data_IF_714033281537
#
_entry.id   IF_714033281537
#
_cell.length_a   1.000
_cell.length_b   1.000
_cell.length_c   1.000
_cell.angle_alpha   90.00
_cell.angle_beta   90.00
_cell.angle_gamma   90.00
#
_symmetry.space_group_name_H-M   'P 1'
#
loop_
_entity.id
_entity.type
_entity.pdbx_description
1 polymer ?
#
# COMPACT_ATOMS: atom_id res chain seq x y z
N UNK A 1 3.51 -20.52 -37.36
CA UNK A 1 3.43 -21.00 -36.29
C UNK A 1 4.47 -20.64 -35.41
N UNK A 2 5.29 -21.37 -35.38
CA UNK A 2 6.96 -21.07 -34.66
C UNK A 2 7.24 -19.65 -34.52
N UNK A 3 7.18 -19.17 -36.03
CA UNK A 3 7.81 -17.54 -36.81
C UNK A 3 7.10 -16.88 -35.27
N UNK A 4 5.82 -16.74 -35.17
CA UNK A 4 5.27 -15.83 -34.41
C UNK A 4 4.88 -15.77 -33.17
N UNK A 5 4.80 -17.26 -33.03
CA UNK A 5 5.67 -17.37 -31.35
C UNK A 5 7.05 -17.07 -31.08
N UNK A 6 8.27 -17.27 -31.71
CA UNK A 6 9.77 -16.62 -31.76
C UNK A 6 9.67 -14.72 -31.61
N UNK A 7 8.25 -14.60 -32.28
CA UNK A 7 9.11 -12.55 -32.66
C UNK A 7 8.29 -12.43 -31.54
N UNK A 8 7.15 -13.25 -30.84
CA UNK A 8 6.26 -12.49 -29.39
C UNK A 8 7.26 -12.21 -28.48
N UNK A 9 8.34 -13.86 -28.78
CA UNK A 9 9.15 -14.16 -27.22
C UNK A 9 10.10 -12.84 -27.82
N UNK A 10 10.86 -12.50 -28.71
CA UNK A 10 11.87 -11.72 -29.12
C UNK A 10 11.21 -10.21 -28.23
N UNK A 11 10.10 -9.58 -29.10
CA UNK A 11 9.45 -8.46 -28.55
C UNK A 11 9.32 -8.10 -26.95
N UNK A 12 8.78 -9.43 -26.78
CA UNK A 12 8.61 -9.43 -25.13
C UNK A 12 10.08 -9.17 -24.61
N UNK A 13 10.97 -9.85 -25.20
CA UNK A 13 12.52 -9.25 -24.17
C UNK A 13 13.08 -7.92 -24.98
N UNK A 14 12.71 -7.55 -25.96
CA UNK A 14 12.82 -6.17 -25.97
C UNK A 14 11.96 -4.97 -25.86
N UNK A 15 10.69 -4.62 -25.06
CA UNK A 15 10.26 -4.25 -24.53
C UNK A 15 10.67 -4.07 -22.90
N UNK A 16 10.52 -5.86 -22.62
CA UNK A 16 11.07 -5.68 -21.36
C UNK A 16 12.81 -4.74 -21.16
N UNK A 17 13.53 -5.02 -22.22
CA UNK A 17 14.91 -4.56 -21.91
C UNK A 17 14.68 -3.16 -22.04
N UNK A 18 13.85 -2.31 -22.87
CA UNK A 18 13.73 -0.76 -23.24
C UNK A 18 13.15 -0.61 -22.10
N UNK A 19 11.97 -1.20 -21.37
CA UNK A 19 11.51 -0.88 -19.66
C UNK A 19 12.29 -1.04 -18.46
N UNK A 20 13.30 -1.51 -18.55
CA UNK A 20 14.66 -1.63 -17.51
C UNK A 20 15.72 -0.77 -17.81
N UNK A 21 15.91 -0.26 -19.04
CA UNK A 21 16.64 0.37 -19.56
C UNK A 21 16.28 2.19 -19.08
N UNK A 22 14.92 2.22 -18.24
CA UNK A 22 14.78 3.60 -18.46
C UNK A 22 15.13 4.56 -17.23
N UNK A 23 16.06 4.93 -17.18
CA UNK A 23 16.28 5.84 -15.90
C UNK A 23 15.73 6.76 -15.29
N UNK A 24 15.58 7.11 -14.27
CA UNK A 24 14.45 7.81 -13.99
C UNK A 24 15.76 9.16 -14.16
N UNK A 25 14.93 10.06 -14.66
CA UNK A 25 15.79 11.37 -14.39
C UNK A 25 15.78 12.40 -13.63
N UNK A 26 16.26 13.27 -12.45
CA UNK A 26 16.01 14.46 -11.90
C UNK A 26 16.28 13.48 -10.56
N UNK A 27 16.67 12.35 -10.15
CA UNK A 27 16.84 11.67 -8.45
C UNK A 27 16.31 12.30 -7.45
N UNK A 28 17.59 13.88 -7.35
CA UNK A 28 18.05 15.02 -6.62
C UNK A 28 17.00 16.09 -6.32
N UNK A 29 15.30 15.75 -7.13
CA UNK A 29 14.53 16.38 -6.58
C UNK A 29 13.20 15.85 -6.03
N UNK A 30 13.16 14.37 -6.17
CA UNK A 30 12.18 13.34 -5.92
C UNK A 30 12.59 13.17 -4.61
N UNK A 31 11.19 13.09 -4.17
CA UNK A 31 11.24 12.97 -2.37
C UNK A 31 10.63 11.58 -2.24
N UNK A 32 10.75 10.37 -1.70
CA UNK A 32 10.59 9.04 -1.13
C UNK A 32 10.19 8.80 0.68
N UNK A 33 8.80 8.79 0.78
CA UNK A 33 8.89 8.69 2.25
C UNK A 33 8.58 7.08 2.60
N UNK A 34 9.74 6.59 3.34
CA UNK A 34 9.61 5.30 3.83
C UNK A 34 8.84 5.01 5.31
N UNK A 35 7.79 3.73 5.43
CA UNK A 35 7.99 3.62 6.78
C UNK A 35 8.61 2.50 7.15
N UNK A 36 8.90 2.32 8.81
CA UNK A 36 9.69 1.09 9.60
C UNK A 36 11.20 1.16 9.11
N UNK A 37 11.77 2.43 9.40
CA UNK A 37 13.12 2.65 8.80
C UNK A 37 14.33 2.19 10.02
N UNK A 38 13.68 1.70 11.26
CA UNK A 38 14.63 1.42 12.42
C UNK A 38 15.21 0.30 11.93
N UNK A 39 15.12 -0.46 11.89
CA UNK A 39 16.36 -1.92 10.65
C UNK A 39 15.44 -2.45 9.66
N UNK A 40 15.99 -3.33 9.09
CA UNK A 40 15.57 -4.49 7.76
C UNK A 40 15.39 -3.99 6.89
N UNK A 41 14.70 -4.29 6.26
CA UNK A 41 14.20 -3.59 4.14
C UNK A 41 13.98 -1.78 4.09
N UNK A 42 13.50 -1.77 5.47
CA UNK A 42 13.24 0.03 5.32
C UNK A 42 14.60 0.56 5.01
N UNK A 43 15.40 0.64 6.39
CA UNK A 43 16.44 1.05 6.75
C UNK A 43 17.35 0.64 5.47
N UNK A 44 17.51 -0.43 4.93
CA UNK A 44 18.67 -0.70 3.54
C UNK A 44 17.60 -0.04 2.93
N UNK A 45 16.77 0.31 2.10
CA UNK A 45 16.11 0.74 1.07
C UNK A 45 16.80 2.58 1.32
N UNK A 46 16.57 2.90 2.60
CA UNK A 46 16.19 4.60 2.62
C UNK A 46 18.02 4.89 2.44
N UNK A 47 18.87 4.37 2.85
CA UNK A 47 20.19 3.91 2.75
C UNK A 47 20.77 3.94 1.18
N UNK A 48 20.04 2.84 1.02
CA UNK A 48 20.35 2.92 -0.83
C UNK A 48 19.46 3.82 -1.84
N UNK A 49 18.51 4.73 -1.80
CA UNK A 49 18.36 5.66 -1.89
C UNK A 49 18.71 6.74 -1.71
N UNK A 50 19.50 6.95 -0.62
CA UNK A 50 20.12 8.64 -0.28
C UNK A 50 21.28 8.18 -1.19
N UNK A 51 22.08 7.33 -1.28
CA UNK A 51 23.36 6.65 -1.96
C UNK A 51 22.57 7.11 -3.54
N UNK A 52 21.83 7.15 -3.91
CA UNK A 52 21.30 7.47 -5.51
C UNK A 52 21.14 8.59 -5.64
N UNK A 53 21.01 9.45 -4.61
CA UNK A 53 20.97 10.82 -4.50
C UNK A 53 19.88 11.38 -4.20
N UNK A 54 18.49 10.38 -4.22
CA UNK A 54 17.29 10.96 -3.65
C UNK A 54 17.09 11.70 -2.25
N UNK A 55 16.00 12.41 -1.90
CA UNK A 55 15.67 12.75 -0.79
C UNK A 55 14.55 11.96 -0.29
N UNK A 56 14.85 11.07 0.88
CA UNK A 56 14.42 10.44 1.58
C UNK A 56 13.93 11.04 2.96
N UNK A 57 12.69 10.88 3.03
CA UNK A 57 11.76 10.69 4.07
C UNK A 57 11.62 9.40 5.39
N UNK A 58 12.37 9.10 6.04
CA UNK A 58 12.30 7.80 6.57
C UNK A 58 10.99 8.36 8.12
N UNK A 59 10.35 7.02 8.14
CA UNK A 59 10.04 7.19 9.42
C UNK A 59 10.34 6.13 10.09
N UNK A 60 10.49 6.01 10.80
CA UNK A 60 11.14 5.59 12.30
C UNK A 60 10.23 5.39 13.03
N UNK A 61 9.83 4.35 13.97
CA UNK A 61 9.05 4.00 15.22
C UNK A 61 9.84 4.45 16.46
N UNK A 62 11.45 4.44 16.21
CA UNK A 62 11.79 4.76 17.57
C UNK A 62 13.06 5.73 17.59
N UNK A 63 13.35 7.29 17.92
CA UNK A 63 14.20 7.75 18.41
C UNK A 63 15.72 7.21 17.83
N UNK A 64 16.01 6.08 18.72
CA UNK A 64 17.16 5.37 18.77
C UNK A 64 17.82 4.77 17.19
N UNK A 65 16.41 4.52 16.87
CA UNK A 65 16.35 3.81 15.57
C UNK A 65 16.73 4.62 13.93
N UNK A 66 16.19 6.20 14.19
CA UNK A 66 16.44 7.18 13.78
C UNK A 66 17.53 7.83 13.84
N UNK A 67 18.19 8.28 14.67
CA UNK A 67 19.75 8.66 15.19
C UNK A 67 20.66 8.01 14.83
N UNK A 68 20.21 6.41 14.63
CA UNK A 68 21.12 5.33 13.81
C UNK A 68 21.33 5.48 12.56
N UNK A 69 19.87 5.52 11.73
CA UNK A 69 19.80 6.23 10.55
C UNK A 69 20.45 6.97 9.88
N UNK A 70 20.21 8.69 10.57
CA UNK A 70 21.00 9.62 10.34
C UNK A 70 22.48 9.80 10.41
N UNK A 71 22.94 8.78 11.31
CA UNK A 71 24.22 8.94 11.48
C UNK A 71 25.01 8.21 10.12
N UNK A 72 24.66 7.48 9.65
CA UNK A 72 24.89 6.61 8.49
C UNK A 72 24.69 6.84 6.86
N UNK A 73 23.86 7.91 7.05
CA UNK A 73 23.28 8.76 5.71
C UNK A 73 23.65 10.41 5.79
N UNK A 74 23.25 10.91 4.18
CA UNK A 74 23.83 12.64 4.49
C UNK A 74 22.53 13.14 4.57
N UNK A 75 22.44 15.08 4.10
CA UNK A 75 21.76 15.71 4.75
C UNK A 75 20.47 15.23 3.90
N UNK A 76 20.30 14.73 3.08
CA UNK A 76 19.21 14.35 2.21
C UNK A 76 18.24 13.71 2.94
N UNK A 77 18.53 13.02 3.84
CA UNK A 77 17.58 11.87 4.71
C UNK A 77 17.27 12.58 5.87
N UNK A 78 15.97 12.92 6.18
CA UNK A 78 15.32 13.21 7.23
C UNK A 78 14.23 11.93 7.79
N UNK A 79 14.69 12.20 9.15
CA UNK A 79 13.58 11.34 9.62
C UNK A 79 12.57 11.67 10.42
N UNK A 80 11.40 10.98 10.51
CA UNK A 80 10.26 11.38 11.47
C UNK A 80 9.85 10.78 12.24
N UNK A 81 9.80 10.51 13.33
CA UNK A 81 8.85 9.50 14.43
C UNK A 81 7.38 9.16 13.82
N UNK A 82 7.02 7.79 13.85
CA UNK A 82 5.48 7.89 13.18
C UNK A 82 5.23 6.35 13.86
N UNK A 83 4.57 6.04 14.64
CA UNK A 83 3.50 5.34 14.84
C UNK A 83 2.06 4.47 13.99
N UNK A 84 2.16 3.82 13.28
CA UNK A 84 1.64 3.28 12.31
C UNK A 84 0.27 3.03 12.88
N UNK A 85 0.27 2.76 14.17
CA UNK A 85 -1.04 2.21 14.90
C UNK A 85 -1.71 3.70 15.33
N UNK A 86 -1.39 4.84 15.41
CA UNK A 86 -1.61 6.22 16.01
C UNK A 86 -1.84 7.39 15.02
N UNK A 87 -3.71 7.20 14.36
CA UNK A 87 -3.70 8.67 13.68
C UNK A 87 -3.27 9.54 13.84
N UNK A 88 -3.04 10.02 15.01
CA UNK A 88 -2.53 11.16 14.98
C UNK A 88 -1.18 11.39 14.42
N UNK A 89 -0.03 10.71 14.81
CA UNK A 89 0.90 10.40 14.43
C UNK A 89 1.42 10.39 13.13
N UNK A 90 0.47 9.59 12.25
CA UNK A 90 -0.14 9.79 10.94
C UNK A 90 -0.25 10.87 10.25
N UNK A 91 -0.68 11.71 10.92
CA UNK A 91 -1.14 12.76 10.36
C UNK A 91 -0.67 14.08 10.89
N UNK A 92 0.07 13.78 11.82
CA UNK A 92 1.55 14.66 12.24
C UNK A 92 2.41 14.78 11.17
N UNK A 93 3.07 13.23 10.83
CA UNK A 93 3.60 12.78 9.83
C UNK A 93 3.31 13.16 8.48
N UNK A 94 2.13 13.29 7.88
CA UNK A 94 1.64 13.61 6.95
C UNK A 94 1.89 14.95 6.76
N UNK A 95 1.81 16.06 7.64
CA UNK A 95 1.93 17.03 7.20
C UNK A 95 3.06 17.86 7.65
N UNK A 96 4.27 17.18 8.35
CA UNK A 96 5.70 17.36 8.30
C UNK A 96 6.01 17.02 6.71
N UNK A 97 5.49 15.70 6.16
CA UNK A 97 5.92 15.65 4.68
C UNK A 97 5.48 16.93 3.88
N UNK A 98 4.42 16.90 3.99
CA UNK A 98 3.88 18.17 2.99
C UNK A 98 3.97 19.23 3.24
N UNK A 99 4.83 19.89 4.06
CA UNK A 99 5.75 20.81 4.49
C UNK A 99 7.04 21.13 3.61
N UNK A 100 8.10 19.64 3.78
CA UNK A 100 9.12 19.13 2.76
C UNK A 100 9.09 18.94 1.60
N UNK A 101 7.87 18.88 1.04
CA UNK A 101 7.80 18.12 -0.63
C UNK A 101 7.54 19.66 -0.95
N UNK A 102 6.17 20.50 -0.46
CA UNK A 102 5.96 21.74 -0.94
C UNK A 102 4.93 21.07 -2.58
N UNK A 103 5.31 22.12 -3.31
CA UNK A 103 5.15 22.25 -4.69
C UNK A 103 5.11 20.78 -5.24
N UNK A 104 6.71 20.23 -5.48
CA UNK A 104 6.86 18.99 -5.73
C UNK A 104 6.24 18.05 -5.72
N UNK A 105 5.17 17.76 -4.50
CA UNK A 105 4.84 16.44 -4.02
C UNK A 105 5.80 15.31 -3.95
N UNK A 106 4.98 13.83 -2.95
CA UNK A 106 5.87 12.93 -2.83
C UNK A 106 5.70 11.75 -4.07
N UNK A 107 7.01 11.33 -4.80
CA UNK A 107 7.36 10.93 -5.84
C UNK A 107 7.54 9.02 -5.74
N UNK A 108 7.62 8.89 -4.54
CA UNK A 108 7.83 7.69 -3.96
C UNK A 108 6.98 7.09 -2.40
N UNK A 109 5.91 6.68 -2.24
CA UNK A 109 5.79 6.40 -1.22
C UNK A 109 6.01 4.42 -1.07
N UNK A 110 6.63 4.14 -0.33
CA UNK A 110 7.34 2.69 0.27
C UNK A 110 6.52 2.49 1.66
N UNK A 111 5.36 1.64 1.92
CA UNK A 111 5.03 1.56 2.62
C UNK A 111 5.28 0.04 3.40
N UNK A 112 6.51 -0.23 4.18
CA UNK A 112 7.20 -0.97 4.64
C UNK A 112 7.35 -1.94 6.25
N UNK A 113 6.76 -0.71 6.75
CA UNK A 113 6.20 -1.24 8.39
C UNK A 113 5.46 -2.55 8.42
N UNK A 114 5.84 -2.85 9.34
CA UNK A 114 5.17 -4.07 9.61
C UNK A 114 5.71 -5.19 11.07
N UNK A 115 5.11 -6.01 11.52
CA UNK A 115 5.56 -6.82 12.59
C UNK A 115 4.70 -8.14 12.30
N UNK A 116 5.83 -9.10 12.49
CA UNK A 116 5.14 -10.82 12.68
C UNK A 116 5.50 -11.36 14.21
N UNK A 117 4.59 -11.54 15.04
CA UNK A 117 5.11 -12.79 15.68
C UNK A 117 5.46 -14.28 15.47
N UNK A 118 5.54 -15.09 15.74
CA UNK A 118 6.45 -16.35 15.51
C UNK A 118 4.77 -17.22 14.86
N UNK A 119 5.16 -17.46 13.81
CA UNK A 119 4.50 -18.28 13.18
C UNK A 119 3.86 -19.31 13.45
N UNK A 120 3.00 -19.18 14.62
CA UNK A 120 2.13 -20.68 14.84
C UNK A 120 0.88 -21.14 14.48
N UNK A 121 0.62 -22.20 15.10
CA UNK A 121 -0.96 -22.15 15.17
C UNK A 121 -1.49 -21.20 15.32
N UNK A 122 -3.09 -21.15 14.39
CA UNK A 122 -4.01 -20.14 14.91
C UNK A 122 -4.14 -20.17 16.61
N UNK A 123 -4.46 -21.30 16.97
CA UNK A 123 -5.21 -21.61 18.44
C UNK A 123 -4.15 -20.99 19.21
N UNK A 124 -2.60 -21.34 19.01
CA UNK A 124 -1.57 -20.68 20.06
C UNK A 124 -1.62 -18.84 20.45
N UNK A 125 -2.40 -18.56 19.11
CA UNK A 125 -1.67 -17.12 19.51
C UNK A 125 -3.04 -16.34 19.79
N UNK A 126 -2.34 -14.98 20.52
CA UNK A 126 -3.61 -14.36 21.76
C UNK A 126 -3.85 -13.99 20.43
N UNK A 127 -5.38 -12.90 20.63
CA UNK A 127 -6.05 -12.37 19.81
C UNK A 127 -5.32 -11.06 19.66
N UNK A 128 -4.97 -10.14 21.18
CA UNK A 128 -4.51 -9.35 20.99
C UNK A 128 -3.07 -9.13 19.85
N UNK A 129 -2.48 -10.05 20.43
CA UNK A 129 -1.46 -10.00 19.36
C UNK A 129 -1.65 -9.97 17.67
N UNK A 130 -2.49 -11.10 17.63
CA UNK A 130 -3.51 -10.96 16.10
C UNK A 130 -3.88 -9.70 15.57
N UNK A 131 -4.50 -8.82 16.47
CA UNK A 131 -5.30 -7.50 16.04
C UNK A 131 -4.25 -6.53 15.55
N UNK A 132 -3.23 -6.72 17.18
CA UNK A 132 -1.97 -5.65 16.40
C UNK A 132 -1.18 -5.72 15.21
N UNK A 133 -1.25 -6.95 14.72
CA UNK A 133 -0.59 -7.81 13.34
C UNK A 133 -1.67 -6.88 12.29
N UNK A 134 -2.80 -7.11 12.40
CA UNK A 134 -3.58 -5.80 11.46
C UNK A 134 -3.60 -4.89 11.70
N UNK A 135 -3.56 -4.27 12.95
CA UNK A 135 -3.74 -2.88 13.03
C UNK A 135 -1.82 -1.77 12.44
N UNK A 136 -1.05 -2.79 12.35
CA UNK A 136 0.65 -2.31 11.75
C UNK A 136 0.55 -2.78 10.81
N UNK A 137 0.19 -4.03 9.91
CA UNK A 137 0.37 -4.18 8.52
C UNK A 137 -0.58 -4.14 7.51
N UNK A 138 -2.06 -3.84 7.79
CA UNK A 138 -2.90 -3.79 6.63
C UNK A 138 -3.72 -2.37 7.66
N UNK A 139 -4.11 -1.97 8.69
CA UNK A 139 -4.80 -0.64 9.02
C UNK A 139 -3.59 0.54 8.55
N UNK A 140 -2.60 0.29 8.95
CA UNK A 140 -1.48 1.33 9.64
C UNK A 140 -1.30 1.84 8.03
N UNK A 141 -0.88 0.50 7.06
CA UNK A 141 -0.46 0.93 5.67
C UNK A 141 -1.63 1.60 4.95
N UNK A 142 -3.07 1.49 5.22
CA UNK A 142 -4.31 2.15 4.54
C UNK A 142 -4.30 3.21 4.70
N UNK A 143 -3.71 3.91 6.16
CA UNK A 143 -3.97 4.88 6.81
C UNK A 143 -2.73 6.31 6.40
N UNK A 144 -2.30 5.37 6.24
CA UNK A 144 -0.58 6.33 5.75
C UNK A 144 -0.70 6.31 4.39
N UNK A 145 -1.37 5.42 3.83
CA UNK A 145 -1.60 5.38 2.34
C UNK A 145 -2.40 6.62 1.83
N UNK A 146 -3.59 6.49 2.61
CA UNK A 146 -4.58 7.51 2.54
C UNK A 146 -4.28 8.84 2.31
N UNK A 147 -3.46 9.06 3.69
CA UNK A 147 -3.36 10.40 4.51
C UNK A 147 -2.05 11.11 3.26
N UNK A 148 -1.36 10.42 2.38
CA UNK A 148 -0.26 10.55 1.41
C UNK A 148 -0.70 10.90 0.10
N UNK A 149 -1.50 10.14 0.13
CA UNK A 149 -2.35 9.89 -1.14
C UNK A 149 -2.71 11.14 -2.18
N UNK A 150 -3.02 12.52 -1.70
CA UNK A 150 -2.85 13.85 -2.16
C UNK A 150 -1.14 14.57 -3.15
N UNK A 151 -0.49 13.70 -1.84
CA UNK A 151 1.20 14.27 -1.94
C UNK A 151 1.45 13.84 -3.22
N UNK A 152 0.97 12.35 -3.29
CA UNK A 152 1.95 11.05 -4.41
C UNK A 152 0.62 11.80 -5.69
N UNK A 153 -0.19 11.67 -5.62
CA UNK A 153 -0.61 12.21 -6.74
C UNK A 153 -0.51 13.83 -7.54
N UNK A 154 0.28 14.47 -6.77
CA UNK A 154 0.32 15.45 -6.80
C UNK A 154 1.90 15.71 -7.96
N UNK A 155 2.56 14.76 -7.26
CA UNK A 155 3.88 14.44 -8.23
C UNK A 155 4.07 12.88 -9.06
N UNK A 156 2.65 12.74 -9.15
CA UNK A 156 2.10 11.80 -10.30
C UNK A 156 3.34 10.42 -9.71
N UNK A 157 3.33 9.71 -8.59
CA UNK A 157 4.42 9.12 -7.62
C UNK A 157 3.72 7.67 -7.74
N UNK A 158 4.67 7.50 -7.11
CA UNK A 158 4.70 5.34 -6.89
C UNK A 158 4.21 4.93 -5.69
N UNK A 159 3.25 4.51 -5.06
CA UNK A 159 3.25 3.60 -4.23
C UNK A 159 3.62 2.14 -4.34
N UNK A 160 4.43 1.76 -3.26
CA UNK A 160 5.18 0.50 -3.00
C UNK A 160 4.87 -0.13 -1.03
N UNK A 161 4.11 -1.40 -1.74
CA UNK A 161 3.39 -1.92 -0.59
C UNK A 161 4.25 -2.80 -0.31
N UNK A 162 4.98 -3.28 0.92
CA UNK A 162 5.72 -4.36 1.00
C UNK A 162 4.81 -5.54 1.78
N UNK A 163 4.71 -6.54 0.62
CA UNK A 163 3.79 -7.91 0.97
C UNK A 163 4.43 -8.84 1.53
N UNK A 164 3.89 -10.24 1.45
CA UNK A 164 4.92 -11.08 1.81
C UNK A 164 4.42 -12.52 0.95
N UNK A 165 5.59 -13.53 0.56
CA UNK A 165 4.66 -14.66 0.04
C UNK A 165 3.17 -15.23 0.64
N UNK A 166 3.54 -14.16 2.29
CA UNK A 166 2.00 -14.91 2.91
C UNK A 166 0.73 -14.28 2.45
N UNK A 167 1.15 -13.43 1.63
CA UNK A 167 0.22 -12.75 0.73
C UNK A 167 -0.54 -13.53 -0.09
N UNK A 168 0.00 -14.75 -0.54
CA UNK A 168 -0.22 -15.27 -2.04
C UNK A 168 -0.34 -16.70 -1.70
N UNK A 169 0.25 -17.22 -0.44
CA UNK A 169 -0.26 -18.63 0.41
C UNK A 169 -0.41 -18.83 1.63
N UNK A 170 -0.98 -19.18 2.14
CA UNK A 170 -1.98 -19.21 3.39
C UNK A 170 -1.14 -20.29 4.06
N UNK A 171 -0.28 -20.30 4.50
CA UNK A 171 1.06 -20.96 5.83
C UNK A 171 0.41 -20.49 7.16
N UNK A 172 1.14 -21.07 7.91
CA UNK A 172 1.07 -20.55 9.14
C UNK A 172 1.43 -19.46 9.56
N UNK A 173 0.85 -18.69 10.73
CA UNK A 173 0.29 -18.00 11.42
C UNK A 173 -0.79 -17.13 10.33
N UNK A 174 -2.15 -17.52 10.82
CA UNK A 174 -3.57 -17.39 10.31
C UNK A 174 -3.44 -15.85 10.08
N UNK A 175 -3.55 -15.30 11.06
CA UNK A 175 -3.70 -13.63 10.98
C UNK A 175 -2.72 -12.41 10.20
N UNK A 176 -1.68 -13.13 10.23
CA UNK A 176 -0.33 -12.28 9.46
C UNK A 176 -0.79 -12.97 8.28
N UNK A 177 -0.77 -14.11 7.65
CA UNK A 177 -1.35 -14.16 6.06
C UNK A 177 -2.78 -13.14 5.74
N UNK A 178 -3.20 -13.41 6.75
CA UNK A 178 -4.69 -12.42 6.11
C UNK A 178 -4.47 -11.17 6.26
N UNK A 179 -3.35 -10.94 6.94
CA UNK A 179 -2.71 -8.91 7.04
C UNK A 179 -2.22 -8.97 5.68
N UNK A 180 -1.24 -9.71 4.95
CA UNK A 180 -0.90 -9.84 3.35
C UNK A 180 -1.90 -9.81 2.82
N UNK A 181 -2.44 -10.73 2.43
CA UNK A 181 -3.40 -10.77 1.71
C UNK A 181 -4.24 -9.65 1.60
N UNK A 182 -5.01 -9.09 2.35
CA UNK A 182 -5.57 -7.47 2.49
C UNK A 182 -4.67 -6.68 2.21
N UNK A 183 -3.20 -6.80 2.15
CA UNK A 183 -2.06 -5.68 1.42
C UNK A 183 -2.51 -5.61 0.35
N UNK A 184 -1.93 -7.38 -0.52
CA UNK A 184 -2.12 -7.21 -1.57
C UNK A 184 -3.89 -7.08 -2.57
N UNK A 185 -4.93 -6.94 -2.28
CA UNK A 185 -6.05 -6.76 -2.21
C UNK A 185 -6.47 -4.97 -2.19
N UNK A 186 -5.78 -4.83 -1.31
CA UNK A 186 -5.75 -3.19 -0.76
C UNK A 186 -5.03 -2.31 -2.84
N UNK A 187 -3.51 -2.70 -2.40
CA UNK A 187 -2.69 -2.79 -3.95
C UNK A 187 -3.27 -2.96 -4.94
N UNK A 188 -3.97 -3.89 -5.21
CA UNK A 188 -5.05 -3.68 -6.81
C UNK A 188 -5.89 -3.34 -6.68
N UNK A 189 -6.86 -2.64 -5.85
CA UNK A 189 -7.95 -1.83 -5.50
C UNK A 189 -7.17 -0.36 -5.64
N UNK A 190 -6.35 0.14 -5.26
CA UNK A 190 -5.42 1.00 -5.01
C UNK A 190 -4.91 1.26 -6.76
N UNK A 191 -4.43 0.38 -7.32
CA UNK A 191 -4.25 0.31 -8.81
C UNK A 191 -5.17 0.99 -9.45
N UNK A 192 -6.49 0.68 -9.26
CA UNK A 192 -7.81 1.21 -10.22
C UNK A 192 -8.30 2.34 -9.92
N UNK A 193 -7.95 2.56 -8.15
CA UNK A 193 -8.34 4.12 -7.82
C UNK A 193 -7.54 5.39 -8.13
N UNK A 194 -6.37 5.29 -8.48
CA UNK A 194 -5.23 5.53 -9.00
C UNK A 194 -5.52 6.34 -10.25
N UNK A 195 -6.26 5.30 -11.26
CA UNK A 195 -6.23 5.35 -12.72
C UNK A 195 -7.45 6.84 -12.51
N UNK A 196 -8.56 7.40 -11.85
CA UNK A 196 -9.46 8.50 -11.61
C UNK A 196 -9.06 9.24 -10.67
N UNK A 197 -9.54 10.47 -11.12
CA UNK A 197 -9.65 11.65 -10.19
C UNK A 197 -11.15 11.33 -9.51
N UNK A 198 -10.81 10.73 -9.14
CA UNK A 198 -12.14 10.35 -7.90
C UNK A 198 -12.33 11.23 -6.55
N UNK A 199 -12.99 12.44 -7.15
CA UNK A 199 -13.45 13.20 -6.15
C UNK A 199 -14.55 12.73 -5.36
N UNK A 200 -14.32 12.71 -3.80
CA UNK A 200 -15.43 12.06 -3.08
C UNK A 200 -16.62 13.14 -2.70
N UNK A 201 -17.30 12.56 -3.27
CA UNK A 201 -18.56 13.14 -3.78
C UNK A 201 -19.71 12.62 -4.58
N UNK A 202 -19.14 11.95 -5.64
CA UNK A 202 -20.47 11.64 -6.70
C UNK A 202 -20.29 9.93 -6.85
N UNK A 203 -21.29 9.24 -6.59
CA UNK A 203 -21.31 8.01 -7.14
C UNK A 203 -21.82 8.22 -8.38
N UNK A 204 -20.34 7.86 -9.62
CA UNK A 204 -20.37 7.81 -10.42
C UNK A 204 -20.59 6.19 -11.36
N UNK A 205 -21.30 6.51 -12.47
CA UNK A 205 -21.85 4.67 -12.67
C UNK A 205 -20.84 3.87 -13.49
N UNK A 206 -20.61 2.73 -13.49
CA UNK A 206 -19.76 1.72 -13.35
C UNK A 206 -19.78 1.68 -15.36
N UNK A 207 -20.73 2.11 -15.80
CA UNK A 207 -21.26 1.93 -17.02
C UNK A 207 -20.39 2.80 -18.06
N UNK A 208 -19.50 3.75 -17.34
CA UNK A 208 -18.51 4.68 -18.24
C UNK A 208 -17.43 4.27 -19.06
N UNK A 209 -16.95 3.15 -18.76
CA UNK A 209 -15.37 2.69 -18.32
C UNK A 209 -15.08 1.46 -19.51
N UNK A 210 -14.72 1.63 -20.71
CA UNK A 210 -14.79 0.78 -21.62
C UNK A 210 -13.66 -0.50 -20.45
N UNK A 211 -14.03 -1.98 -20.90
CA UNK A 211 -13.09 -2.92 -20.15
C UNK A 211 -12.13 -2.99 -20.76
N UNK A 212 -10.69 -2.75 -19.87
CA UNK A 212 -9.69 -2.94 -20.16
C UNK A 212 -9.39 -4.56 -19.72
N UNK A 213 -8.45 -5.58 -20.74
CA UNK A 213 -8.49 -6.43 -20.65
C UNK A 213 -7.22 -7.20 -19.44
N UNK A 214 -8.01 -7.92 -18.51
CA UNK A 214 -7.41 -8.69 -17.95
C UNK A 214 -6.27 -9.34 -18.24
N UNK A 215 -5.13 -9.62 -17.83
CA UNK A 215 -4.00 -10.28 -17.68
C UNK A 215 -3.46 -10.82 -16.28
N UNK A 216 -5.02 -11.28 -15.30
CA UNK A 216 -4.34 -12.75 -14.72
C UNK A 216 -5.01 -13.38 -14.88
N UNK A 217 -3.81 -14.55 -14.58
CA UNK A 217 -4.24 -16.02 -14.69
C UNK A 217 -5.07 -16.26 -13.80
N UNK A 218 -6.56 -16.17 -13.34
CA UNK A 218 -7.19 -16.25 -12.77
C UNK A 218 -7.32 -18.20 -12.77
N UNK A 219 -7.46 -18.84 -12.23
CA UNK A 219 -7.51 -20.31 -11.88
C UNK A 219 -9.17 -20.03 -11.06
N UNK A 220 -10.09 -20.84 -11.56
CA UNK A 220 -11.65 -20.50 -11.77
C UNK A 220 -11.85 -21.41 -10.78
N UNK A 221 -12.51 -20.87 -9.46
CA UNK A 221 -13.44 -21.33 -8.74
C UNK A 221 -13.51 -20.77 -7.67
N UNK A 222 -14.89 -20.21 -7.94
CA UNK A 222 -16.41 -20.24 -6.75
C UNK A 222 -17.54 -18.78 -8.32
N UNK A 223 -18.09 -19.51 -8.43
CA UNK A 223 -18.94 -18.77 -9.03
C UNK A 223 -20.50 -18.44 -7.78
N UNK A 224 -19.89 -16.85 -7.08
CA UNK A 224 -21.23 -16.54 -6.66
C UNK A 224 -22.32 -15.85 -7.85
N UNK A 225 -23.68 -16.70 -7.78
CA UNK A 225 -24.81 -15.70 -8.79
C UNK A 225 -24.66 -14.64 -8.14
N UNK A 226 -24.59 -13.59 -9.01
CA UNK A 226 -24.75 -11.99 -8.88
C UNK A 226 -26.64 -12.06 -9.67
N UNK A 227 -27.50 -12.39 -9.08
CA UNK A 227 -28.89 -11.80 -9.47
C UNK A 227 -28.97 -10.54 -10.16
N UNK A 228 -28.95 -9.91 -11.47
CA UNK A 228 -28.92 -8.69 -11.87
C UNK A 228 -30.77 -7.96 -11.36
N UNK A 229 -30.46 -7.12 -10.39
CA UNK A 229 -31.04 -6.00 -9.82
C UNK A 229 -31.76 -5.12 -10.56
N UNK A 230 -32.80 -5.09 -11.32
CA UNK A 230 -33.32 -4.60 -12.33
C UNK A 230 -33.91 -2.90 -11.93
N UNK A 231 -33.50 -2.66 -10.80
CA UNK A 231 -34.16 -0.80 -10.03
C UNK A 231 -33.67 -1.02 -8.65
N UNK A 232 -33.34 -0.12 -7.98
CA UNK A 232 -33.37 0.00 -6.66
C UNK A 232 -33.66 2.13 -6.65
N UNK A 233 -34.56 1.48 -5.74
CA UNK A 233 -35.36 3.09 -5.04
C UNK A 233 -34.36 3.32 -4.13
N UNK A 234 -33.64 4.80 -4.43
CA UNK A 234 -32.65 5.33 -3.95
C UNK A 234 -33.10 5.76 -2.21
N UNK A 235 -32.68 5.04 -1.09
CA UNK A 235 -33.07 5.22 0.25
C UNK A 235 -32.04 6.25 0.85
N UNK A 236 -32.46 7.34 1.32
CA UNK A 236 -31.47 8.44 1.97
C UNK A 236 -30.28 7.79 2.45
N UNK A 237 -29.10 7.99 2.26
CA UNK A 237 -27.77 7.88 2.82
C UNK A 237 -27.68 7.50 4.36
N UNK A 238 -27.79 5.95 4.32
CA UNK A 238 -27.92 5.22 5.75
C UNK A 238 -26.43 4.83 5.81
N UNK A 239 -26.23 4.88 6.90
CA UNK A 239 -24.77 4.09 7.65
C UNK A 239 -24.39 2.78 6.79
N UNK A 240 -23.68 2.77 5.98
CA UNK A 240 -22.97 1.43 5.36
C UNK A 240 -23.99 -0.08 5.90
N UNK A 241 -24.44 -0.96 5.00
CA UNK A 241 -25.22 -2.23 5.62
C UNK A 241 -24.24 -3.34 6.22
N UNK A 242 -24.15 -2.95 7.46
CA UNK A 242 -23.72 -4.42 8.62
C UNK A 242 -24.41 -4.64 8.88
N UNK A 243 -24.29 -6.09 9.11
CA UNK A 243 -25.12 -7.49 8.63
C UNK A 243 -25.98 -7.42 10.50
N UNK A 244 -26.74 -7.48 10.18
CA UNK A 244 -27.81 -8.02 11.44
C UNK A 244 -27.39 -8.46 12.60
N UNK A 245 -26.07 -9.38 12.44
CA UNK A 245 -25.33 -9.90 13.49
C UNK A 245 -24.70 -8.51 14.23
N UNK A 246 -23.77 -7.98 12.93
CA UNK A 246 -22.92 -7.17 13.89
C UNK A 246 -23.43 -5.74 14.40
N UNK A 247 -24.70 -5.23 13.78
CA UNK A 247 -25.52 -4.81 14.34
C UNK A 247 -26.13 -4.78 16.11
N UNK A 248 -26.26 -6.30 16.11
CA UNK A 248 -26.92 -6.72 17.70
C UNK A 248 -25.42 -6.51 18.04
N UNK A 249 -24.09 -6.59 17.92
CA UNK A 249 -23.42 -6.74 18.71
C UNK A 249 -22.81 -5.68 19.42
N UNK A 250 -23.08 -4.20 18.44
CA UNK A 250 -22.60 -2.80 18.67
C UNK A 250 -23.59 -2.45 20.05
N UNK A 251 -24.87 -3.07 20.08
CA UNK A 251 -25.71 -2.80 21.38
C UNK A 251 -25.81 -3.57 22.45
N UNK A 252 -24.83 -4.38 22.36
CA UNK A 252 -24.64 -5.20 23.49
C UNK A 252 -23.11 -4.58 24.11
N UNK A 253 -22.58 -3.23 24.08
CA UNK A 253 -21.82 -2.73 25.18
C UNK A 253 -23.00 -1.79 25.48
#
# INVERSE_FOLDING_TARGET
>A
MWLYLAALVGLYYLLRWYRERQVVGQLRDKYVFITGCDSGFGNLLARQLDMRGLRVLAACLTEKGAEQLRRQTSDRLETVTLDVTKTESIVAAAQWVKELVGDRGLWGLVNNAGISYPLCCSEWQKIDDSVNILNVNLIGLVQVTLNMLPLVRKAQGRIVNVASILGRVGFFGGLYSSSKYGVEAFSDVLSYAAIDDMVPGKPESFSDYPPLGHFAVHDMRQTVAMGVIKAVDKKAAGAGKVTKSAQKAQKAK
#
